data_IF_198057255342
#
_entry.id   IF_198057255342
#
_cell.length_a   1.000
_cell.length_b   1.000
_cell.length_c   1.000
_cell.angle_alpha   90.00
_cell.angle_beta   90.00
_cell.angle_gamma   90.00
#
_symmetry.space_group_name_H-M   'P 1'
#
loop_
_entity.id
_entity.type
_entity.pdbx_description
1 polymer ?
#
# COMPACT_ATOMS: atom_id res chain seq x y z
N UNK A 1 6.12 14.86 -7.96
CA UNK A 1 6.27 13.28 -7.38
C UNK A 1 6.09 13.63 -5.52
N UNK A 2 6.72 14.46 -5.40
CA UNK A 2 6.26 14.46 -4.15
C UNK A 2 5.11 14.99 -3.69
N UNK A 3 4.52 16.02 -4.47
CA UNK A 3 2.82 16.12 -4.42
C UNK A 3 2.04 15.09 -4.24
N UNK A 4 2.12 14.19 -5.44
CA UNK A 4 1.31 12.79 -5.32
C UNK A 4 1.88 12.15 -4.06
N UNK A 5 3.07 11.53 -3.80
CA UNK A 5 2.92 10.83 -2.76
C UNK A 5 2.45 11.24 -1.37
N UNK A 6 2.28 12.73 -1.22
CA UNK A 6 1.41 13.22 -0.09
C UNK A 6 -0.09 13.04 -0.20
N UNK A 7 -0.50 13.59 -1.31
CA UNK A 7 -1.90 13.17 -1.38
C UNK A 7 -2.24 12.08 -0.89
N UNK A 8 -1.44 10.92 -2.06
CA UNK A 8 -1.84 9.55 -1.44
C UNK A 8 -2.10 8.96 0.13
N UNK A 9 -0.79 9.50 0.67
CA UNK A 9 -0.97 9.10 1.70
C UNK A 9 -1.85 9.86 2.71
N UNK A 10 -2.49 11.46 2.84
CA UNK A 10 -3.60 11.79 3.04
C UNK A 10 -5.01 10.89 2.68
N UNK A 11 -4.82 10.46 2.19
CA UNK A 11 -6.32 9.35 1.39
C UNK A 11 -6.36 8.12 1.54
N UNK A 12 -4.88 7.56 2.40
CA UNK A 12 -4.83 6.37 2.26
C UNK A 12 -5.85 5.55 3.04
N UNK A 13 -6.70 5.81 4.15
CA UNK A 13 -7.58 5.17 4.30
C UNK A 13 -8.65 5.76 4.15
N UNK A 14 -8.87 6.35 2.78
CA UNK A 14 -10.71 7.10 2.22
C UNK A 14 -10.73 5.93 1.32
N UNK A 15 -11.63 4.86 1.63
CA UNK A 15 -12.07 3.95 -0.15
C UNK A 15 -12.58 4.40 -0.92
N UNK A 16 -12.62 5.41 -1.18
CA UNK A 16 -13.45 6.13 -2.39
C UNK A 16 -12.14 6.73 -3.27
N UNK A 17 -10.90 6.66 -2.79
CA UNK A 17 -9.75 7.35 -3.58
C UNK A 17 -9.16 6.42 -4.70
N UNK A 18 -9.18 6.89 -5.65
CA UNK A 18 -8.67 6.36 -7.07
C UNK A 18 -7.67 7.16 -7.68
N UNK A 19 -7.61 6.84 -8.68
CA UNK A 19 -6.80 7.03 -9.80
C UNK A 19 -7.29 8.47 -10.16
N UNK A 20 -8.52 8.32 -10.80
CA UNK A 20 -9.55 9.79 -10.62
C UNK A 20 -9.58 10.93 -9.91
N UNK A 21 -9.60 10.85 -8.54
CA UNK A 21 -9.26 11.83 -7.70
C UNK A 21 -7.78 12.66 -7.91
N UNK A 22 -6.81 10.98 -7.59
CA UNK A 22 -5.21 11.64 -7.72
C UNK A 22 -5.37 12.62 -8.89
N UNK A 23 -5.56 12.25 -9.84
CA UNK A 23 -5.61 13.11 -11.19
C UNK A 23 -6.52 14.41 -10.86
N UNK A 24 -7.39 14.92 -10.63
CA UNK A 24 -8.41 15.54 -9.88
C UNK A 24 -7.60 16.67 -8.57
N UNK A 25 -7.05 16.06 -7.80
CA UNK A 25 -5.99 16.88 -6.78
C UNK A 25 -4.59 17.64 -7.32
N UNK A 26 -4.37 17.06 -8.13
CA UNK A 26 -2.57 17.42 -9.18
C UNK A 26 -3.55 18.30 -10.28
N UNK A 27 -4.38 18.28 -10.57
CA UNK A 27 -5.08 19.13 -12.05
C UNK A 27 -4.60 18.67 -13.31
N UNK A 28 -4.72 17.33 -13.14
CA UNK A 28 -4.13 16.46 -14.29
C UNK A 28 -4.89 15.59 -15.07
N UNK A 29 -4.83 15.85 -16.01
CA UNK A 29 -5.77 14.70 -16.99
C UNK A 29 -5.72 13.20 -16.82
N UNK A 30 -6.06 12.00 -16.76
CA UNK A 30 -5.85 10.84 -17.03
C UNK A 30 -4.70 10.52 -17.55
N UNK A 31 -4.61 10.92 -19.03
CA UNK A 31 -3.60 10.24 -19.67
C UNK A 31 -2.50 11.50 -19.36
N UNK A 32 -2.70 11.98 -19.16
CA UNK A 32 -1.02 13.00 -18.43
C UNK A 32 -0.55 12.53 -17.23
N UNK A 33 -1.48 12.57 -16.49
CA UNK A 33 -1.15 11.71 -14.97
C UNK A 33 -0.51 10.60 -15.50
N UNK A 34 -0.65 9.34 -16.11
CA UNK A 34 -0.18 8.23 -16.91
C UNK A 34 1.31 8.16 -17.09
N UNK A 35 1.21 9.61 -18.27
CA UNK A 35 2.15 9.37 -18.88
C UNK A 35 3.83 10.12 -17.64
N UNK A 36 2.82 11.03 -17.07
CA UNK A 36 4.26 11.38 -16.22
C UNK A 36 4.83 10.17 -15.09
N UNK A 37 3.98 9.69 -14.57
CA UNK A 37 3.85 8.53 -13.45
C UNK A 37 4.70 7.35 -14.13
N UNK A 38 4.78 6.94 -14.99
CA UNK A 38 5.46 6.25 -15.69
C UNK A 38 6.69 6.58 -16.56
N UNK A 39 6.88 8.45 -16.71
CA UNK A 39 8.46 8.03 -17.15
C UNK A 39 9.06 8.27 -15.47
N UNK A 40 8.46 9.20 -14.79
CA UNK A 40 9.55 9.16 -13.69
C UNK A 40 9.49 8.15 -12.85
N UNK A 41 8.07 6.92 -12.49
CA UNK A 41 8.72 5.79 -11.39
C UNK A 41 8.71 4.81 -12.54
N UNK A 42 8.55 4.51 -13.39
CA UNK A 42 8.12 3.27 -13.97
C UNK A 42 6.74 2.57 -13.97
N UNK A 43 5.61 3.08 -12.85
CA UNK A 43 4.47 2.43 -12.76
C UNK A 43 3.41 3.26 -13.03
N UNK A 44 2.43 3.02 -13.52
CA UNK A 44 1.01 3.82 -13.86
C UNK A 44 0.80 4.41 -12.51
N UNK A 45 -0.34 5.11 -12.51
CA UNK A 45 -0.54 5.97 -11.84
C UNK A 45 -2.06 4.46 -10.25
N UNK A 46 -2.45 3.26 -10.75
CA UNK A 46 -3.06 2.82 -9.96
C UNK A 46 -1.82 1.72 -9.44
N UNK A 47 -0.53 1.28 -10.13
CA UNK A 47 0.28 0.69 -9.34
C UNK A 47 0.79 1.45 -8.48
N UNK A 48 1.57 2.67 -8.68
CA UNK A 48 1.66 3.22 -8.03
C UNK A 48 1.02 3.52 -6.36
N UNK A 49 -0.51 3.84 -6.56
CA UNK A 49 -1.20 4.27 -5.58
C UNK A 49 -0.92 2.67 -4.38
N UNK A 50 -1.36 1.47 -4.99
CA UNK A 50 -1.10 0.22 -4.54
C UNK A 50 0.10 0.01 -3.77
N UNK A 51 1.56 0.34 -4.59
CA UNK A 51 2.77 0.54 -4.09
C UNK A 51 2.70 1.27 -2.71
N UNK A 52 2.44 2.58 -2.73
CA UNK A 52 2.67 2.79 -1.32
C UNK A 52 1.43 2.36 -0.35
N UNK A 53 -0.27 1.81 -0.53
CA UNK A 53 -0.44 1.27 0.36
C UNK A 53 0.40 0.00 0.93
N UNK A 54 0.77 -0.95 0.07
CA UNK A 54 1.71 -1.90 0.40
C UNK A 54 2.66 -1.37 1.27
N UNK A 55 3.28 -0.46 1.32
CA UNK A 55 4.36 -0.44 1.89
C UNK A 55 3.95 0.33 2.94
N UNK A 56 2.78 1.08 3.40
CA UNK A 56 2.59 1.02 4.77
C UNK A 56 1.96 -0.35 5.29
N UNK A 57 1.39 -1.37 4.62
CA UNK A 57 0.50 -2.18 5.07
C UNK A 57 2.32 -3.45 5.73
N UNK A 58 2.87 -3.22 5.25
CA UNK A 58 4.28 -3.79 5.40
C UNK A 58 4.65 -3.28 6.90
N UNK A 59 4.91 -2.09 7.19
CA UNK A 59 5.30 -1.40 8.25
C UNK A 59 4.17 -1.62 9.35
N UNK A 60 3.07 -1.64 9.15
CA UNK A 60 1.82 -2.00 9.97
C UNK A 60 1.99 -3.32 10.41
N UNK A 61 2.61 -4.40 9.42
CA UNK A 61 2.64 -5.48 10.07
C UNK A 61 4.06 -5.51 11.17
N UNK A 62 5.16 -5.18 10.90
CA UNK A 62 5.98 -4.93 11.50
C UNK A 62 6.36 -4.31 12.58
N UNK A 63 4.87 -3.58 13.05
CA UNK A 63 4.82 -2.76 14.38
C UNK A 63 4.49 -3.84 15.16
N UNK A 64 3.50 -4.82 14.72
CA UNK A 64 2.91 -5.83 15.35
C UNK A 64 1.67 -5.45 16.48
N UNK A 65 1.55 -4.19 16.58
CA UNK A 65 -0.02 -3.84 17.10
C UNK A 65 -1.00 -3.99 16.48
N UNK A 66 -1.22 -4.09 15.16
CA UNK A 66 -2.38 -4.24 14.53
C UNK A 66 -2.71 -5.14 13.64
N UNK A 67 -4.23 -6.14 13.87
CA UNK A 67 -4.50 -7.27 13.42
C UNK A 67 -4.91 -6.83 11.34
N UNK A 68 -4.68 -8.02 11.28
CA UNK A 68 -4.77 -7.81 9.41
C UNK A 68 -6.16 -7.08 9.03
N UNK A 69 -7.41 -7.17 9.88
CA UNK A 69 -8.54 -6.60 9.63
C UNK A 69 -8.28 -5.05 9.79
N UNK A 70 -7.68 -4.52 11.04
CA UNK A 70 -7.52 -3.35 11.16
C UNK A 70 -6.70 -2.60 9.94
N UNK A 71 -5.43 -3.21 9.30
CA UNK A 71 -4.81 -2.81 8.56
C UNK A 71 -5.65 -3.03 7.35
N UNK A 72 -6.46 -3.68 7.16
CA UNK A 72 -7.01 -3.42 6.16
C UNK A 72 -8.02 -1.94 5.85
N UNK A 73 -8.76 -1.56 7.28
CA UNK A 73 -9.64 -0.74 7.18
C UNK A 73 -8.95 0.51 7.13
N UNK A 74 -7.35 0.49 7.85
CA UNK A 74 -6.36 1.26 7.91
C UNK A 74 -5.66 2.26 6.56
N UNK A 75 -6.14 1.10 5.44
CA UNK A 75 -5.36 1.27 4.31
C UNK A 75 -6.76 1.56 3.11
N UNK A 76 -7.83 1.99 3.57
CA UNK A 76 -8.93 1.81 2.77
C UNK A 76 -9.70 0.71 2.04
N UNK A 77 -9.02 0.07 2.34
CA UNK A 77 -10.03 -1.33 1.80
C UNK A 77 -11.27 -2.01 2.36
N UNK A 78 -11.98 -2.36 1.93
CA UNK A 78 -13.71 -2.81 2.40
C UNK A 78 -13.47 -4.32 2.92
N UNK A 79 -12.80 -4.83 2.93
CA UNK A 79 -12.65 -6.08 3.47
C UNK A 79 -11.13 -6.98 3.00
N UNK A 80 -10.45 -7.91 3.98
CA UNK A 80 -9.29 -8.29 4.60
C UNK A 80 -8.52 -8.58 2.93
N UNK A 81 -9.79 -9.36 2.28
CA UNK A 81 -9.54 -10.14 0.72
C UNK A 81 -8.54 -9.49 -0.42
N UNK A 82 -8.72 -8.05 -0.46
CA UNK A 82 -8.38 -6.93 -1.17
C UNK A 82 -6.87 -6.56 -0.72
N UNK A 83 -6.82 -6.62 0.74
CA UNK A 83 -5.35 -6.18 1.07
C UNK A 83 -4.11 -7.12 0.91
N UNK A 84 -5.03 -9.01 0.92
CA UNK A 84 -4.14 -10.03 0.70
C UNK A 84 -3.55 -10.33 -0.92
N UNK A 85 -4.91 -10.28 -1.64
CA UNK A 85 -3.97 -10.08 -2.97
C UNK A 85 -3.52 -9.00 -3.49
N UNK A 86 -3.48 -7.60 -3.12
CA UNK A 86 -2.43 -6.83 -3.29
C UNK A 86 -0.90 -6.81 -2.92
N UNK A 87 -0.95 -7.43 -1.79
CA UNK A 87 0.23 -7.83 -0.61
C UNK A 87 0.52 -8.99 -2.01
N UNK A 88 0.46 -10.13 -2.06
CA UNK A 88 1.10 -11.53 -2.56
C UNK A 88 1.21 -10.88 -4.19
N UNK A 89 0.94 -9.74 -4.18
CA UNK A 89 1.41 -9.17 -5.77
C UNK A 89 2.51 -8.37 -6.21
N UNK A 90 2.82 -7.32 -4.64
CA UNK A 90 3.80 -6.65 -4.75
C UNK A 90 4.86 -7.30 -3.90
N UNK A 91 4.34 -8.52 -3.07
CA UNK A 91 5.54 -8.79 -1.93
C UNK A 91 5.75 -10.72 -2.27
N UNK A 92 5.00 -10.71 -2.95
CA UNK A 92 5.05 -12.86 -3.20
C UNK A 92 4.98 -13.51 -2.25
N UNK A 93 4.35 -13.15 -1.25
CA UNK A 93 3.59 -13.43 0.18
C UNK A 93 2.65 -12.79 0.26
N UNK A 94 1.66 -13.54 1.03
CA UNK A 94 0.79 -13.06 2.00
C UNK A 94 0.72 -12.47 3.18
N UNK A 95 -0.51 -11.29 3.63
CA UNK A 95 -0.10 -10.71 5.17
C UNK A 95 0.95 -11.36 6.25
N UNK A 96 -0.38 -12.76 6.11
CA UNK A 96 -0.31 -13.79 7.36
C UNK A 96 0.93 -14.70 7.52
N UNK A 97 1.84 -14.84 6.07
CA UNK A 97 2.71 -15.54 6.20
C UNK A 97 3.61 -14.40 6.51
N UNK A 98 3.74 -13.27 5.87
CA UNK A 98 4.79 -12.33 6.33
C UNK A 98 4.67 -11.91 7.77
N UNK A 99 3.99 -12.07 8.42
CA UNK A 99 3.48 -11.82 9.90
C UNK A 99 4.51 -13.28 10.39
N UNK A 100 3.77 -14.10 10.02
CA UNK A 100 4.49 -15.85 10.47
C UNK A 100 6.39 -15.35 10.86
N UNK A 101 6.52 -15.23 9.68
CA UNK A 101 7.82 -15.09 9.13
C UNK A 101 8.51 -14.18 10.30
N UNK A 102 8.18 -12.65 9.96
CA UNK A 102 8.44 -11.95 11.07
C UNK A 102 8.74 -12.12 12.45
N UNK A 103 7.69 -13.34 13.45
CA UNK A 103 7.42 -13.81 14.32
C UNK A 103 8.63 -14.70 14.48
N UNK A 104 8.93 -15.64 13.75
CA UNK A 104 10.00 -16.82 13.50
C UNK A 104 11.37 -16.15 13.99
N UNK A 105 11.49 -14.44 12.32
CA UNK A 105 12.80 -14.29 12.96
C UNK A 105 13.16 -13.74 14.25
N UNK A 106 12.54 -13.19 14.82
CA UNK A 106 12.34 -12.34 16.21
C UNK A 106 12.43 -13.56 17.07
N UNK A 107 12.06 -14.51 17.18
CA UNK A 107 12.36 -16.08 17.91
C UNK A 107 13.22 -16.23 18.24
N UNK A 108 14.49 -16.37 16.83
CA UNK A 108 15.54 -16.64 16.47
C UNK A 108 16.26 -16.15 16.86
N UNK A 109 16.51 -14.85 17.37
CA UNK A 109 17.02 -14.00 17.60
C UNK A 109 17.19 -13.60 19.21
N UNK A 110 16.37 -14.02 19.50
CA UNK A 110 16.16 -14.39 21.20
C UNK A 110 16.76 -15.34 21.12
N UNK A 111 17.06 -16.37 21.12
CA UNK A 111 17.56 -17.50 21.43
C UNK A 111 18.82 -17.67 21.24
N UNK A 112 19.40 -16.97 20.85
CA UNK A 112 20.98 -16.46 21.15
C UNK A 112 21.26 -16.42 22.65
#
# INVERSE_FOLDING_TARGET
>A
IQKALRICEEHISDTEFSVEVLGQELSLSRTYLYKKLINITGKGPAEFIRTIRMKRAKQYLESGQMQIIEISAALGYNNPKRLTENFKTEYGTSPSEYLKKIRQERSGKIKI
#
